data_IF_377136347641
#
_entry.id   IF_377136347641
#
_cell.length_a   1.000
_cell.length_b   1.000
_cell.length_c   1.000
_cell.angle_alpha   90.00
_cell.angle_beta   90.00
_cell.angle_gamma   90.00
#
_symmetry.space_group_name_H-M   'P 1'
#
loop_
_entity.id
_entity.type
_entity.pdbx_description
1 polymer ?
#
# COMPACT_ATOMS: atom_id res chain seq x y z
N UNK A 1 8.10 22.20 54.02
CA UNK A 1 7.79 21.45 52.78
C UNK A 1 9.28 20.65 52.34
N UNK A 2 9.15 19.60 52.97
CA UNK A 2 10.62 18.72 53.26
C UNK A 2 10.83 18.26 51.68
N UNK A 3 12.14 17.50 52.29
CA UNK A 3 12.89 17.42 50.97
C UNK A 3 12.67 16.09 50.22
N UNK A 4 11.32 15.15 50.88
CA UNK A 4 10.58 14.22 49.97
C UNK A 4 9.38 14.66 49.34
N UNK A 5 8.91 15.85 49.77
CA UNK A 5 8.01 16.72 48.83
C UNK A 5 8.57 17.36 47.66
N UNK A 6 9.75 17.62 48.22
CA UNK A 6 10.38 18.43 46.65
C UNK A 6 10.87 17.31 45.51
N UNK A 7 11.23 16.39 46.04
CA UNK A 7 12.17 15.15 45.36
C UNK A 7 10.63 14.62 44.71
N UNK A 8 9.50 14.72 44.81
CA UNK A 8 8.57 14.08 44.68
C UNK A 8 7.58 14.90 43.31
N UNK A 9 8.03 16.03 43.38
CA UNK A 9 7.25 17.50 42.70
C UNK A 9 8.74 17.40 41.24
N UNK A 10 9.85 17.52 41.82
CA UNK A 10 11.01 17.33 40.68
C UNK A 10 10.93 16.38 39.96
N UNK A 11 10.57 15.05 40.35
CA UNK A 11 10.37 13.75 39.69
C UNK A 11 9.28 13.84 38.57
N UNK A 12 7.68 14.52 39.03
CA UNK A 12 6.80 15.25 38.40
C UNK A 12 7.46 15.92 37.27
N UNK A 13 7.20 16.91 37.83
CA UNK A 13 7.82 17.96 36.61
C UNK A 13 9.03 17.03 35.44
N UNK A 14 10.32 16.64 35.73
CA UNK A 14 10.90 16.06 34.99
C UNK A 14 10.07 15.07 34.36
N UNK A 15 9.22 14.20 34.82
CA UNK A 15 8.21 13.05 33.55
C UNK A 15 7.45 14.24 32.76
N UNK A 16 6.65 15.19 33.37
CA UNK A 16 6.31 15.49 32.40
C UNK A 16 6.79 16.36 31.14
N UNK A 17 7.98 17.33 31.52
CA UNK A 17 8.72 17.81 30.27
C UNK A 17 9.26 16.28 29.48
N UNK A 18 9.70 15.07 30.08
CA UNK A 18 10.30 13.43 29.44
C UNK A 18 8.98 13.57 28.56
N UNK A 19 7.62 13.52 28.93
CA UNK A 19 6.78 12.81 28.05
C UNK A 19 6.17 14.01 26.80
N UNK A 20 6.32 15.50 27.22
CA UNK A 20 6.47 16.57 26.35
C UNK A 20 7.27 16.44 25.23
N UNK A 21 8.45 16.19 25.46
CA UNK A 21 9.34 16.00 24.45
C UNK A 21 9.28 15.04 23.87
N UNK A 22 8.87 14.17 24.01
CA UNK A 22 8.62 12.84 23.13
C UNK A 22 7.29 13.55 22.63
N UNK A 23 6.28 13.47 22.91
CA UNK A 23 5.20 13.66 22.26
C UNK A 23 5.24 14.78 21.09
N UNK A 24 6.63 15.93 21.14
CA UNK A 24 6.78 16.75 20.20
C UNK A 24 7.93 16.05 19.14
N UNK A 25 8.32 15.10 19.65
CA UNK A 25 9.32 14.53 18.74
C UNK A 25 8.90 13.81 18.07
N UNK A 26 7.84 13.17 18.40
CA UNK A 26 6.72 11.54 17.89
C UNK A 26 6.46 12.58 16.10
N UNK A 27 7.11 11.93 14.96
CA UNK A 27 6.80 12.39 13.77
C UNK A 27 5.01 12.22 13.76
N UNK A 28 4.58 13.80 13.23
CA UNK A 28 2.95 13.65 13.20
C UNK A 28 2.33 13.90 11.70
N UNK A 29 3.45 13.75 11.11
CA UNK A 29 2.80 13.71 8.81
C UNK A 29 3.06 12.09 8.98
N UNK A 30 2.34 11.38 8.41
CA UNK A 30 2.80 10.37 6.99
C UNK A 30 4.03 11.04 6.02
N UNK A 31 4.51 10.01 6.49
CA UNK A 31 6.11 10.27 4.96
C UNK A 31 5.41 10.64 3.58
N UNK A 32 5.74 11.97 2.65
CA UNK A 32 5.32 11.87 1.49
C UNK A 32 5.50 10.97 0.59
N UNK A 33 6.48 9.97 0.93
CA UNK A 33 6.79 8.80 -0.18
C UNK A 33 6.27 7.61 0.57
N UNK A 34 5.06 7.55 1.14
CA UNK A 34 4.48 6.62 2.19
C UNK A 34 3.85 5.84 1.17
N UNK A 35 4.46 4.58 -0.13
CA UNK A 35 3.80 3.70 -1.02
C UNK A 35 2.93 2.49 -0.10
N UNK A 36 2.72 2.72 1.42
CA UNK A 36 1.25 1.87 2.30
C UNK A 36 0.06 2.58 2.91
N UNK A 37 0.38 3.78 2.21
CA UNK A 37 -1.09 4.30 2.39
C UNK A 37 -2.36 3.36 1.40
N UNK A 38 -3.30 4.17 1.78
CA UNK A 38 -4.37 3.54 1.67
C UNK A 38 -4.38 4.02 -0.11
N UNK A 39 -4.70 5.13 -0.61
CA UNK A 39 -4.24 5.56 -1.91
C UNK A 39 -3.36 4.99 -2.54
N UNK A 40 -2.01 5.36 -2.05
CA UNK A 40 -0.88 4.41 -2.98
C UNK A 40 -1.33 3.00 -3.76
N UNK A 41 -2.26 1.97 -2.16
CA UNK A 41 -2.33 0.45 -2.76
C UNK A 41 -3.64 1.06 -3.58
N UNK A 42 -4.22 1.50 -3.41
CA UNK A 42 -5.59 1.89 -4.61
C UNK A 42 -5.13 1.90 -5.90
N UNK A 43 -4.13 3.14 -5.98
CA UNK A 43 -3.79 3.59 -7.18
C UNK A 43 -2.17 2.23 -7.92
N UNK A 44 -1.95 1.47 -7.19
CA UNK A 44 -1.10 0.57 -7.83
C UNK A 44 -1.83 -0.90 -7.90
N UNK A 45 -3.05 -0.63 -7.50
CA UNK A 45 -3.79 -1.93 -7.66
C UNK A 45 -4.74 -1.41 -8.86
N UNK A 46 -5.16 -0.25 -9.07
CA UNK A 46 -5.54 -0.20 -10.27
C UNK A 46 -4.69 0.00 -11.91
N UNK A 47 -3.47 0.27 -11.69
CA UNK A 47 -2.11 0.06 -12.66
C UNK A 47 -1.84 -1.86 -12.62
N UNK A 48 -2.35 -2.12 -11.70
CA UNK A 48 -2.67 -3.78 -11.54
C UNK A 48 -3.60 -3.97 -12.58
N UNK A 49 -4.93 -3.92 -12.45
CA UNK A 49 -6.15 -4.21 -13.26
C UNK A 49 -5.58 -4.19 -15.10
N UNK A 50 -5.18 -2.76 -14.68
CA UNK A 50 -5.47 -2.00 -16.17
C UNK A 50 -3.90 -2.64 -16.64
N UNK A 51 -2.82 -3.07 -16.30
CA UNK A 51 -1.52 -3.82 -17.22
C UNK A 51 -2.08 -5.54 -16.94
N UNK A 52 -3.38 -6.18 -16.37
CA UNK A 52 -3.97 -7.62 -16.61
C UNK A 52 -4.57 -7.29 -17.59
N UNK A 53 -5.38 -6.31 -18.11
CA UNK A 53 -6.50 -6.22 -19.49
C UNK A 53 -5.66 -6.09 -20.27
N UNK A 54 -4.52 -5.01 -20.47
CA UNK A 54 -3.51 -4.65 -21.53
C UNK A 54 -2.98 -5.75 -22.15
N UNK A 55 -2.18 -6.53 -21.12
CA UNK A 55 -1.56 -7.38 -21.26
C UNK A 55 -2.01 -8.47 -21.88
N UNK A 56 -3.40 -9.26 -21.53
CA UNK A 56 -4.49 -10.31 -22.05
C UNK A 56 -4.93 -9.62 -23.50
N UNK A 57 -4.81 -8.60 -23.81
CA UNK A 57 -5.65 -8.13 -24.56
C UNK A 57 -4.56 -8.04 -25.93
N UNK A 58 -2.67 -7.80 -25.46
CA UNK A 58 -1.74 -7.72 -26.49
C UNK A 58 -1.18 -9.29 -26.81
N UNK A 59 -1.20 -9.92 -25.72
CA UNK A 59 -0.44 -10.86 -25.06
C UNK A 59 -1.33 -12.58 -25.21
N UNK A 60 -2.84 -12.83 -24.64
CA UNK A 60 -3.56 -13.64 -23.75
C UNK A 60 -2.74 -13.70 -22.73
N UNK A 61 -3.55 -14.91 -22.13
CA UNK A 61 -2.89 -15.34 -20.92
C UNK A 61 -1.95 -15.00 -20.30
N UNK A 62 -1.52 -14.22 -19.08
CA UNK A 62 -0.34 -14.31 -18.67
C UNK A 62 0.16 -14.59 -17.42
N UNK A 63 1.41 -14.91 -17.04
CA UNK A 63 2.03 -15.34 -15.93
C UNK A 63 2.05 -14.14 -14.81
N UNK A 64 2.22 -14.73 -13.33
CA UNK A 64 2.66 -14.02 -12.61
C UNK A 64 3.80 -12.50 -12.92
N UNK A 65 4.55 -13.69 -13.40
CA UNK A 65 5.90 -12.80 -13.82
C UNK A 65 6.54 -11.72 -14.94
N UNK A 66 5.25 -12.44 -16.03
CA UNK A 66 5.10 -11.33 -16.93
C UNK A 66 4.32 -10.26 -16.37
N UNK A 67 3.40 -10.34 -15.92
CA UNK A 67 2.88 -8.91 -15.16
C UNK A 67 3.58 -8.37 -14.63
N UNK A 68 4.33 -8.94 -13.77
CA UNK A 68 5.45 -7.95 -12.97
C UNK A 68 5.94 -7.44 -13.93
N UNK A 69 6.90 -7.88 -15.42
CA UNK A 69 7.69 -6.78 -15.69
C UNK A 69 6.56 -6.07 -16.71
N UNK A 70 5.22 -6.46 -16.85
CA UNK A 70 4.37 -5.57 -17.23
C UNK A 70 4.14 -4.47 -16.22
N UNK A 71 4.26 -4.35 -15.50
CA UNK A 71 3.12 -3.25 -14.85
C UNK A 71 4.80 -2.26 -14.18
N UNK A 72 5.86 -3.26 -14.15
CA UNK A 72 7.36 -2.09 -13.92
C UNK A 72 7.70 -1.67 -15.12
N UNK A 73 7.01 -1.34 -16.32
CA UNK A 73 7.00 -1.04 -17.71
C UNK A 73 6.11 -0.13 -17.73
N UNK A 74 5.18 -0.12 -17.00
CA UNK A 74 3.75 0.80 -17.51
C UNK A 74 3.94 2.18 -17.20
N UNK A 75 3.45 3.05 -18.06
CA UNK A 75 3.91 4.28 -17.99
C UNK A 75 3.50 4.94 -16.86
N UNK A 76 2.02 4.81 -16.75
CA UNK A 76 1.50 4.87 -14.99
C UNK A 76 1.98 4.70 -13.67
N UNK A 77 2.84 3.76 -13.77
CA UNK A 77 4.23 2.99 -12.86
C UNK A 77 5.28 4.10 -12.22
N UNK A 78 4.71 4.80 -11.55
CA UNK A 78 6.13 5.65 -10.66
C UNK A 78 7.01 4.63 -10.08
N UNK A 79 8.36 4.61 -10.28
CA UNK A 79 9.26 3.88 -9.89
C UNK A 79 9.97 4.23 -8.26
N UNK A 80 10.12 5.58 -8.37
CA UNK A 80 10.49 6.57 -7.17
C UNK A 80 9.15 6.41 -6.54
N UNK A 81 7.99 6.55 -6.08
CA UNK A 81 6.72 6.46 -5.73
C UNK A 81 6.67 5.14 -5.15
N UNK A 82 6.56 3.92 -6.08
CA UNK A 82 6.81 2.84 -5.68
C UNK A 82 7.66 1.39 -5.38
N UNK A 83 9.10 2.25 -4.69
CA UNK A 83 9.91 1.53 -4.51
C UNK A 83 10.09 0.24 -3.82
N UNK A 84 9.26 -0.33 -2.92
CA UNK A 84 9.06 -1.36 -2.32
C UNK A 84 8.21 -2.39 -2.83
N UNK A 85 8.01 -2.20 -4.59
CA UNK A 85 6.87 -3.04 -4.99
C UNK A 85 8.04 -4.08 -5.81
N UNK A 86 7.84 -5.13 -6.08
CA UNK A 86 7.87 -6.83 -5.93
C UNK A 86 7.29 -7.90 -6.33
N UNK A 87 7.54 -8.89 -6.63
CA UNK A 87 6.92 -10.02 -6.89
C UNK A 87 6.09 -10.63 -5.59
N UNK A 88 6.47 -10.20 -4.08
CA UNK A 88 5.28 -10.56 -3.24
C UNK A 88 4.57 -9.35 -2.73
N UNK A 89 5.02 -8.47 -2.95
CA UNK A 89 3.88 -7.27 -3.21
C UNK A 89 2.56 -7.40 -3.97
N UNK A 90 3.07 -7.50 -5.18
CA UNK A 90 2.22 -7.83 -6.50
C UNK A 90 0.81 -9.21 -6.11
N UNK A 91 1.72 -10.40 -5.34
CA UNK A 91 1.10 -11.29 -4.93
C UNK A 91 -0.12 -11.01 -3.69
N UNK A 92 0.68 -10.13 -3.09
CA UNK A 92 -0.45 -9.64 -2.14
C UNK A 92 -1.69 -8.74 -2.57
N UNK A 93 -1.40 -8.08 -3.73
CA UNK A 93 -2.58 -7.28 -4.44
C UNK A 93 -3.43 -8.51 -4.74
N UNK A 94 -2.87 -9.00 -5.78
CA UNK A 94 -4.04 -10.39 -6.03
C UNK A 94 -4.64 -10.82 -5.11
N UNK A 95 -3.74 -11.06 -4.24
CA UNK A 95 -4.41 -12.10 -3.04
C UNK A 95 -5.97 -11.23 -2.64
N UNK A 96 -5.11 -10.09 -2.14
CA UNK A 96 -6.61 -8.44 -1.34
C UNK A 96 -7.37 -8.78 -2.53
N UNK A 97 -7.08 -8.80 -3.76
CA UNK A 97 -8.42 -8.92 -5.07
C UNK A 97 -9.16 -10.00 -4.76
N UNK A 98 -8.33 -11.74 -5.13
CA UNK A 98 -9.31 -12.78 -4.68
C UNK A 98 -10.25 -12.60 -3.02
N UNK A 99 -10.28 -12.25 -2.40
CA UNK A 99 -10.30 -12.04 -0.95
C UNK A 99 -11.60 -11.04 -1.16
N UNK A 100 -12.09 -10.25 -1.83
CA UNK A 100 -12.55 -9.34 -2.50
C UNK A 100 -13.57 -9.92 -2.91
N UNK A 101 -13.29 -10.46 -4.06
CA UNK A 101 -13.98 -11.36 -5.47
C UNK A 101 -13.99 -12.82 -5.43
N UNK A 102 -14.67 -13.15 -4.61
CA UNK A 102 -14.73 -14.64 -4.39
C UNK A 102 -14.44 -15.50 -5.53
N UNK A 103 -15.14 -15.12 -6.79
CA UNK A 103 -15.03 -16.23 -8.07
C UNK A 103 -14.36 -15.73 -8.47
N UNK A 104 -13.23 -14.84 -8.67
CA UNK A 104 -11.57 -14.88 -9.21
C UNK A 104 -11.03 -15.64 -8.56
N UNK A 105 -10.37 -16.28 -9.26
CA UNK A 105 -8.93 -17.32 -8.78
C UNK A 105 -7.76 -17.36 -9.40
N UNK A 106 -7.87 -16.69 -10.65
CA UNK A 106 -6.81 -16.55 -11.74
C UNK A 106 -6.65 -15.28 -12.35
N UNK A 107 -5.66 -14.89 -13.02
CA UNK A 107 -5.18 -13.40 -13.97
C UNK A 107 -6.71 -13.47 -14.89
N UNK A 108 -7.25 -14.25 -15.67
CA UNK A 108 -7.77 -14.68 -16.80
C UNK A 108 -9.73 -14.24 -15.88
N UNK A 109 -9.87 -14.94 -14.87
CA UNK A 109 -10.70 -14.08 -14.13
C UNK A 109 -10.79 -12.90 -13.96
N UNK A 110 -9.82 -12.32 -13.35
CA UNK A 110 -10.25 -10.72 -13.11
C UNK A 110 -10.11 -9.86 -14.31
N UNK A 111 -9.15 -10.47 -15.21
CA UNK A 111 -9.35 -10.15 -16.86
C UNK A 111 -11.13 -9.98 -17.05
N UNK A 112 -11.81 -11.16 -17.19
CA UNK A 112 -13.28 -11.41 -17.55
C UNK A 112 -14.36 -10.59 -16.39
N UNK A 113 -13.69 -10.55 -15.11
CA UNK A 113 -14.97 -9.60 -14.20
C UNK A 113 -14.80 -8.15 -14.75
N UNK A 114 -13.37 -7.91 -14.69
CA UNK A 114 -13.09 -6.24 -14.97
C UNK A 114 -13.75 -5.53 -16.17
N UNK A 115 -13.74 -7.14 -17.27
CA UNK A 115 -14.26 -6.56 -18.57
C UNK A 115 -16.06 -6.30 -19.04
N UNK A 116 -16.25 -7.36 -17.92
CA UNK A 116 -18.06 -7.24 -17.75
C UNK A 116 -18.44 -6.45 -16.67
N UNK A 117 -17.76 -5.60 -15.77
CA UNK A 117 -18.25 -4.48 -14.98
C UNK A 117 -18.20 -3.43 -16.06
N UNK A 118 -16.84 -2.96 -16.98
CA UNK A 118 -16.77 -2.03 -17.83
C UNK A 118 -17.91 -2.18 -18.53
N UNK A 119 -18.49 -3.51 -19.46
CA UNK A 119 -19.68 -3.40 -20.49
C UNK A 119 -21.10 -3.30 -20.16
N UNK A 120 -21.28 -2.75 -18.23
CA UNK A 120 -22.39 -2.98 -17.59
C UNK A 120 -22.90 -1.25 -17.44
N UNK A 121 -21.83 -0.55 -17.75
CA UNK A 121 -21.62 1.07 -17.59
C UNK A 121 -22.02 1.77 -19.12
#
# INVERSE_FOLDING_TARGET
MDIETIMIIAFAVALIISIWKIYVFLPKKQLEDDDTTEEATEKLTDITIRSIIEGHEKNGSMTHKELFEHISSHDDFDKEHFWRFNQNRLNQLLRSYHLRHPHTSSLEDIYHNEKDKSRKI
#
